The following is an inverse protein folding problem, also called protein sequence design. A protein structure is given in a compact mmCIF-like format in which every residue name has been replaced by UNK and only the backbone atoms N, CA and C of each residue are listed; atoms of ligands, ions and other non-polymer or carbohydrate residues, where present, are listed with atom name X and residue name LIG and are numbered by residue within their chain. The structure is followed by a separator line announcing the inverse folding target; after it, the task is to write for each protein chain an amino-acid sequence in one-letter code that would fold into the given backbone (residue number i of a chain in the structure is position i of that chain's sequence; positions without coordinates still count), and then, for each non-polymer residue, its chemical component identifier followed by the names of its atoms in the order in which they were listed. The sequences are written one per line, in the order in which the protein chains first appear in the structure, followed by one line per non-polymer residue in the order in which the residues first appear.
data_IF_793945834148
#
_entry.id   IF_793945834148
#
_cell.length_a   1.000
_cell.length_b   1.000
_cell.length_c   1.000
_cell.angle_alpha   90.00
_cell.angle_beta   90.00
_cell.angle_gamma   90.00
#
_symmetry.space_group_name_H-M   'P 1'
#
loop_
_entity.id
_entity.type
_entity.pdbx_description
1 polymer ?
#
# COMPACT_ATOMS: atom_id res chain seq x y z
N UNK A 1 4.85 26.66 11.23
CA UNK A 1 6.68 25.63 10.84
C UNK A 1 6.20 24.21 10.67
N UNK A 2 5.17 23.51 11.39
CA UNK A 2 4.91 21.56 10.76
C UNK A 2 5.08 21.31 9.41
N UNK A 3 4.15 22.44 8.63
CA UNK A 3 3.84 22.12 7.39
C UNK A 3 4.71 22.38 6.22
N UNK A 4 6.06 23.72 6.65
CA UNK A 4 7.20 23.46 5.96
C UNK A 4 8.34 22.25 6.01
N UNK A 5 8.22 21.81 7.35
CA UNK A 5 9.12 20.70 7.27
C UNK A 5 8.45 19.70 6.68
N UNK A 6 7.22 19.60 6.86
CA UNK A 6 6.41 17.83 6.25
C UNK A 6 6.84 18.27 4.74
N UNK A 7 6.86 19.35 4.39
CA UNK A 7 7.06 19.50 2.74
C UNK A 7 8.41 18.99 2.54
N UNK A 8 9.20 19.73 2.48
CA UNK A 8 10.74 20.08 2.69
C UNK A 8 10.70 18.32 2.36
N UNK A 9 10.50 17.28 3.78
CA UNK A 9 11.12 15.87 3.68
C UNK A 9 9.91 15.33 2.88
N UNK A 10 8.62 15.27 2.24
CA UNK A 10 7.82 14.67 1.09
C UNK A 10 9.13 14.69 0.05
N UNK A 11 9.33 15.82 -0.21
CA UNK A 11 10.06 16.44 -1.46
C UNK A 11 11.87 15.61 -1.80
N UNK A 12 12.25 15.91 -0.30
CA UNK A 12 13.24 14.71 -0.21
C UNK A 12 13.54 13.58 -0.34
N UNK A 13 12.73 12.81 -0.12
CA UNK A 13 11.83 11.68 0.02
C UNK A 13 11.53 11.19 -1.76
N UNK A 14 10.85 11.82 -2.08
CA UNK A 14 10.04 11.67 -3.64
C UNK A 14 11.96 12.18 -4.66
N UNK A 15 12.45 13.00 -4.35
CA UNK A 15 13.88 12.77 -4.76
C UNK A 15 14.60 11.44 -4.63
N UNK A 16 14.85 11.25 -3.78
CA UNK A 16 15.86 9.64 -3.20
C UNK A 16 15.44 8.93 -3.57
N UNK A 17 13.94 8.25 -4.10
CA UNK A 17 13.36 7.25 -4.34
C UNK A 17 13.57 7.62 -6.34
N UNK A 18 14.25 8.45 -6.73
CA UNK A 18 14.57 8.44 -8.49
C UNK A 18 13.28 8.28 -9.34
N UNK A 19 12.32 8.32 -9.29
CA UNK A 19 11.22 7.72 -10.04
C UNK A 19 10.57 6.55 -9.78
N UNK A 20 10.70 5.79 -8.35
CA UNK A 20 10.09 5.18 -7.70
C UNK A 20 9.00 5.56 -7.45
N UNK A 21 7.80 4.74 -7.39
CA UNK A 21 6.84 4.90 -6.36
C UNK A 21 6.67 5.39 -5.05
N UNK A 22 6.04 6.64 -4.83
CA UNK A 22 6.34 6.98 -3.41
C UNK A 22 4.73 7.16 -2.74
N UNK A 23 4.08 6.25 -1.60
CA UNK A 23 3.08 6.54 -1.36
C UNK A 23 2.96 7.79 -0.43
N UNK A 24 2.08 8.60 -0.28
CA UNK A 24 1.67 9.85 0.28
C UNK A 24 0.16 10.01 1.11
N UNK A 25 -0.41 9.91 1.86
CA UNK A 25 -1.34 9.44 2.67
C UNK A 25 -2.15 10.48 2.87
N UNK A 26 -3.60 10.65 2.81
CA UNK A 26 -4.97 11.35 2.61
C UNK A 26 -5.04 11.22 3.88
N UNK A 27 -5.17 12.21 5.17
CA UNK A 27 -5.53 12.81 6.45
C UNK A 27 -6.74 13.16 6.72
N UNK A 28 -7.99 12.92 6.00
CA UNK A 28 -9.14 12.79 5.79
C UNK A 28 -10.32 11.32 5.84
N UNK A 29 -11.58 11.60 6.47
CA UNK A 29 -12.17 10.30 6.00
C UNK A 29 -13.06 11.11 5.21
N UNK A 30 -13.34 12.12 4.41
CA UNK A 30 -14.36 13.02 3.69
C UNK A 30 -14.06 12.09 2.21
N UNK A 31 -14.95 11.88 1.48
CA UNK A 31 -14.63 11.48 0.04
C UNK A 31 -14.30 12.64 -0.74
N UNK A 32 -14.45 14.03 -0.94
CA UNK A 32 -14.16 15.16 -1.60
C UNK A 32 -13.32 15.66 -1.23
N UNK A 33 -13.03 15.51 0.63
CA UNK A 33 -11.44 15.87 0.52
C UNK A 33 -10.40 14.97 0.35
N UNK A 34 -10.26 13.64 0.58
CA UNK A 34 -9.43 12.78 0.19
C UNK A 34 -9.51 13.01 -1.60
N UNK A 35 -10.15 12.89 -2.42
CA UNK A 35 -9.99 13.26 -3.94
C UNK A 35 -9.27 14.53 -3.80
N UNK A 36 -9.93 15.77 -3.29
CA UNK A 36 -8.80 16.94 -3.45
C UNK A 36 -7.28 16.72 -2.89
N UNK A 37 -7.53 16.31 -1.56
CA UNK A 37 -5.96 16.35 -0.87
C UNK A 37 -4.57 15.07 -2.07
N UNK A 38 -5.73 13.99 -2.19
CA UNK A 38 -5.03 13.01 -3.23
C UNK A 38 -4.48 14.00 -4.84
N UNK A 39 -5.42 14.91 -5.07
CA UNK A 39 -4.95 15.96 -6.41
C UNK A 39 -3.86 16.65 -6.65
N UNK A 40 -4.01 17.67 -5.07
CA UNK A 40 -3.09 18.19 -4.72
C UNK A 40 -1.17 17.54 -4.19
N UNK A 41 -1.66 16.65 -3.24
CA UNK A 41 -0.63 15.42 -3.35
C UNK A 41 -0.08 15.54 -4.79
N UNK A 42 -0.45 15.03 -5.63
CA UNK A 42 0.01 14.24 -7.09
C UNK A 42 0.48 15.48 -7.33
N UNK A 43 -0.31 16.64 -7.73
CA UNK A 43 0.85 17.88 -8.24
C UNK A 43 1.47 18.83 -7.85
N UNK A 44 1.86 18.22 -6.74
CA UNK A 44 2.83 19.25 -5.76
C UNK A 44 4.18 18.39 -5.68
N UNK A 45 4.02 17.11 -5.77
CA UNK A 45 4.98 15.70 -5.91
C UNK A 45 5.47 15.13 -6.82
N UNK A 46 4.62 15.31 -7.64
CA UNK A 46 4.46 13.89 -9.26
C UNK A 46 5.45 14.78 -10.19
N UNK A 47 6.09 16.10 -9.74
CA UNK A 47 6.72 16.38 -10.72
C UNK A 47 8.71 15.60 -10.99
N UNK A 48 9.37 15.78 -11.96
CA UNK A 48 10.75 15.05 -12.01
C UNK A 48 10.34 13.26 -12.11
N UNK A 49 9.12 12.83 -13.05
CA UNK A 49 9.19 11.23 -13.37
C UNK A 49 8.77 11.03 -12.06
N UNK A 50 9.01 11.52 -10.98
CA UNK A 50 8.19 10.90 -9.93
C UNK A 50 6.66 10.12 -9.41
N UNK A 51 6.39 8.76 -9.37
CA UNK A 51 5.18 8.36 -9.35
C UNK A 51 4.10 8.42 -7.74
N UNK A 52 3.63 9.83 -7.90
CA UNK A 52 3.12 9.58 -6.48
C UNK A 52 1.89 8.70 -6.67
N UNK A 53 1.71 7.48 -5.59
CA UNK A 53 0.42 6.92 -5.04
C UNK A 53 -0.16 6.85 -3.51
N UNK A 54 -1.71 7.86 -3.90
CA UNK A 54 -2.35 8.43 -3.15
C UNK A 54 -2.99 7.62 -2.07
N UNK A 55 -2.47 7.14 -0.97
CA UNK A 55 -2.44 5.78 -0.09
C UNK A 55 -3.54 6.27 0.74
N UNK A 56 -5.09 5.76 0.61
CA UNK A 56 -6.46 5.96 1.77
C UNK A 56 -6.53 4.89 2.13
N UNK A 57 -7.05 4.99 3.43
CA UNK A 57 -7.70 4.22 4.40
C UNK A 57 -9.07 3.33 3.52
N UNK A 58 -8.79 2.55 3.75
CA UNK A 58 -9.81 1.37 3.20
C UNK A 58 -11.35 1.56 3.96
N UNK A 59 -11.93 2.48 3.85
CA UNK A 59 -13.39 2.91 4.39
C UNK A 59 -14.61 3.19 3.15
N UNK A 60 -15.10 3.07 3.90
CA UNK A 60 -16.74 3.39 2.39
C UNK A 60 -16.66 4.61 1.69
N UNK A 61 -16.28 5.93 2.30
CA UNK A 61 -16.18 7.26 1.84
C UNK A 61 -14.65 6.94 1.51
N UNK A 62 -13.37 5.87 1.94
CA UNK A 62 -11.79 6.18 0.97
C UNK A 62 -11.97 5.37 -0.23
N UNK A 63 -12.89 4.40 -0.31
CA UNK A 63 -13.35 3.80 -1.21
C UNK A 63 -14.06 4.55 -2.88
N UNK A 64 -14.83 5.39 -2.12
CA UNK A 64 -15.51 6.16 -3.27
C UNK A 64 -14.81 6.76 -3.71
N UNK A 65 -13.22 7.62 -2.97
CA UNK A 65 -12.61 8.61 -3.46
C UNK A 65 -11.46 7.70 -4.45
N UNK A 66 -11.09 6.03 -3.93
CA UNK A 66 -10.18 5.84 -4.88
C UNK A 66 -10.68 5.76 -6.32
N UNK A 67 -11.83 4.91 -6.05
CA UNK A 67 -12.69 4.99 -8.06
C UNK A 67 -12.70 6.18 -8.60
N UNK A 68 -12.77 7.81 -7.58
CA UNK A 68 -12.96 8.87 -8.39
C UNK A 68 -11.49 9.34 -9.00
N UNK A 69 -10.49 9.18 -8.45
CA UNK A 69 -9.12 9.08 -8.57
C UNK A 69 -8.54 8.06 -9.39
N UNK A 70 -8.79 7.23 -9.89
CA UNK A 70 -8.54 6.04 -10.96
C UNK A 70 -9.32 6.45 -11.78
N UNK A 71 -10.74 6.67 -11.98
CA UNK A 71 -10.84 7.59 -13.06
C UNK A 71 -10.29 9.00 -13.70
N UNK A 72 -9.50 9.19 -13.17
CA UNK A 72 -9.35 10.65 -13.07
C UNK A 72 -7.36 10.32 -13.27
N UNK A 73 -6.99 8.94 -13.73
CA UNK A 73 -5.50 8.44 -13.84
C UNK A 73 -4.38 8.70 -13.16
N UNK A 74 -5.41 8.34 -11.73
CA UNK A 74 -4.13 8.81 -10.53
C UNK A 74 -4.52 7.59 -9.74
N UNK A 75 -3.34 6.74 -9.58
CA UNK A 75 -2.87 5.08 -8.74
C UNK A 75 -3.25 5.72 -7.02
N UNK A 76 -3.66 5.01 -6.71
CA UNK A 76 -3.78 4.70 -4.99
C UNK A 76 -3.57 3.79 -4.70
N UNK A 77 -3.15 3.36 -3.49
CA UNK A 77 -2.14 2.73 -2.32
C UNK A 77 -3.57 2.42 -1.42
N UNK A 78 -4.55 1.56 -0.85
CA UNK A 78 -5.17 1.08 -0.04
C UNK A 78 -4.92 0.47 0.93
N UNK A 79 -4.60 1.57 2.10
CA UNK A 79 -4.31 0.76 3.38
C UNK A 79 -5.15 0.54 4.03
N UNK A 80 -4.75 -0.22 5.68
CA UNK A 80 -5.66 -0.39 6.82
C UNK A 80 -6.62 -1.30 6.07
N UNK A 81 -5.72 -2.44 5.89
CA UNK A 81 -6.77 -3.65 4.97
C UNK A 81 -6.20 -5.16 6.10
N UNK A 82 -7.82 -5.34 6.50
CA UNK A 82 -7.48 -6.25 7.38
C UNK A 82 -8.20 -7.56 7.21
N UNK A 83 -9.10 -7.73 6.26
CA UNK A 83 -9.69 -9.14 5.55
C UNK A 83 -9.43 -9.08 4.11
N UNK A 84 -9.52 -10.45 3.05
CA UNK A 84 -9.27 -10.58 1.88
C UNK A 84 -10.98 -9.73 1.04
N UNK A 85 -12.07 -10.02 2.09
CA UNK A 85 -12.86 -9.20 1.67
C UNK A 85 -12.67 -7.46 1.52
N UNK A 86 -12.10 -7.22 1.72
CA UNK A 86 -11.53 -5.33 1.98
C UNK A 86 -10.68 -5.10 0.87
N UNK A 87 -9.61 -6.64 0.32
CA UNK A 87 -9.00 -6.63 -0.74
C UNK A 87 -9.73 -6.10 -1.19
N UNK A 88 -10.65 -7.37 -1.94
CA UNK A 88 -11.42 -7.13 -3.43
C UNK A 88 -12.13 -6.42 -3.48
N UNK A 89 -12.65 -5.44 -2.15
CA UNK A 89 -13.26 -4.00 -2.73
C UNK A 89 -12.60 -3.08 -3.32
N UNK A 90 -11.45 -3.23 -2.66
CA UNK A 90 -10.61 -2.17 -3.15
C UNK A 90 -9.59 -2.26 -4.15
N UNK A 91 -9.69 -3.65 -4.82
CA UNK A 91 -9.03 -3.73 -6.39
C UNK A 91 -10.39 -3.43 -7.12
N UNK A 92 -11.28 -3.97 -6.70
CA UNK A 92 -12.72 -3.46 -7.71
C UNK A 92 -13.01 -1.86 -7.52
N UNK A 93 -12.28 -1.03 -6.51
CA UNK A 93 -12.36 -0.07 -6.70
C UNK A 93 -11.45 0.84 -7.62
N UNK A 94 -10.35 0.17 -7.81
CA UNK A 94 -9.17 0.56 -8.77
C UNK A 94 -8.06 0.66 -8.13
N UNK A 95 -7.86 0.64 -6.82
CA UNK A 95 -6.62 0.42 -6.09
C UNK A 95 -5.63 -0.29 -7.16
N UNK A 96 -4.41 0.49 -7.15
CA UNK A 96 -3.07 0.36 -7.47
C UNK A 96 -2.24 -0.70 -6.86
N UNK A 97 -2.31 -0.25 -5.45
CA UNK A 97 -2.05 -0.94 -4.54
C UNK A 97 -2.78 -1.66 -3.35
N UNK A 98 -2.68 -2.38 -2.65
CA UNK A 98 -3.54 -2.34 -1.43
C UNK A 98 -2.42 -3.24 -0.52
N UNK A 99 -2.90 -2.29 0.48
CA UNK A 99 -1.61 -2.68 1.98
C UNK A 99 -2.34 -3.13 3.11
N UNK A 100 -2.21 -4.81 3.09
CA UNK A 100 -2.76 -5.39 4.42
C UNK A 100 -1.73 -5.40 5.09
N UNK A 101 -2.58 -5.77 6.27
CA UNK A 101 -1.68 -5.42 8.13
C UNK A 101 -1.35 -6.46 8.48
N UNK A 102 -0.28 -7.42 8.21
CA UNK A 102 -0.34 -8.26 8.96
C UNK A 102 0.00 -8.21 10.55
N UNK A 103 1.08 -7.56 11.25
CA UNK A 103 1.40 -7.10 12.05
C UNK A 103 0.50 -6.98 13.24
N UNK A 104 -0.26 -6.07 13.11
CA UNK A 104 -1.88 -5.85 13.97
C UNK A 104 -2.63 -6.98 13.80
N UNK A 105 -2.86 -7.64 12.97
CA UNK A 105 -3.40 -9.03 13.54
C UNK A 105 -2.91 -10.05 14.26
N UNK A 106 -1.38 -9.81 14.15
CA UNK A 106 -0.84 -10.44 15.53
C UNK A 106 -0.96 -10.32 16.57
N UNK A 107 -0.72 -9.04 16.94
CA UNK A 107 -1.15 -7.91 18.07
C UNK A 107 -2.56 -7.99 18.91
N UNK A 108 -3.93 -8.71 18.04
CA UNK A 108 -4.92 -9.52 18.73
C UNK A 108 -4.87 -10.97 18.87
N UNK A 109 -3.64 -11.70 18.43
CA UNK A 109 -3.42 -12.91 18.17
C UNK A 109 -4.00 -13.75 16.69
N UNK A 110 -3.86 -13.02 16.01
CA UNK A 110 -4.71 -13.65 14.41
C UNK A 110 -3.18 -13.68 13.93
N UNK A 111 -2.85 -15.05 12.77
CA UNK A 111 -2.42 -15.23 12.04
C UNK A 111 -2.64 -14.36 11.07
N UNK A 112 -1.82 -13.08 11.09
CA UNK A 112 -2.42 -12.06 10.23
C UNK A 112 -1.53 -13.05 8.32
N UNK A 113 0.13 -13.49 8.68
CA UNK A 113 0.17 -13.86 7.60
C UNK A 113 0.03 -14.92 6.75
N UNK A 114 -0.65 -16.12 7.60
CA UNK A 114 -0.78 -17.13 6.47
C UNK A 114 -2.19 -17.45 6.29
N UNK A 115 -3.15 -16.58 6.88
CA UNK A 115 -4.70 -16.65 6.10
C UNK A 115 -4.97 -15.01 5.23
N UNK A 116 -4.55 -14.20 5.72
CA UNK A 116 -4.66 -13.04 5.07
C UNK A 116 -4.09 -13.27 3.61
N UNK A 117 -2.76 -13.39 3.35
CA UNK A 117 -1.81 -12.61 2.69
C UNK A 117 -2.46 -14.16 1.34
N UNK A 118 -2.19 -15.49 2.26
CA UNK A 118 -3.10 -16.53 1.30
C UNK A 118 -4.10 -16.26 0.19
N UNK A 119 -5.20 -15.99 1.11
CA UNK A 119 -6.65 -15.49 0.33
C UNK A 119 -6.90 -14.58 -0.36
N UNK A 120 -5.60 -13.47 -0.14
CA UNK A 120 -5.52 -12.76 -1.21
C UNK A 120 -5.07 -12.65 -2.15
N UNK A 121 -3.82 -13.51 -2.03
CA UNK A 121 -2.92 -14.08 -3.34
C UNK A 121 -3.68 -14.79 -4.11
N UNK A 122 -4.23 -15.49 -3.21
CA UNK A 122 -5.72 -16.14 -4.40
C UNK A 122 -6.24 -15.86 -5.21
N UNK A 123 -7.09 -14.77 -4.53
CA UNK A 123 -8.16 -13.69 -5.25
C UNK A 123 -7.61 -13.23 -6.17
N UNK A 124 -6.41 -12.65 -6.08
CA UNK A 124 -5.33 -11.78 -7.03
C UNK A 124 -5.16 -12.93 -8.32
N UNK A 125 -4.76 -13.91 -8.10
CA UNK A 125 -4.13 -15.20 -9.10
C UNK A 125 -5.65 -14.93 -9.63
N UNK A 126 -6.64 -15.28 -9.03
CA UNK A 126 -8.04 -16.02 -9.79
C UNK A 126 -8.41 -14.86 -10.96
N UNK A 127 -8.42 -13.08 -10.53
CA UNK A 127 -8.50 -12.39 -11.54
C UNK A 127 -7.02 -11.60 -12.17
N UNK A 128 -5.88 -12.13 -12.06
CA UNK A 128 -4.86 -11.47 -12.85
C UNK A 128 -4.92 -10.90 -14.31
N UNK A 129 -5.81 -11.56 -14.88
CA UNK A 129 -5.89 -11.69 -16.66
C UNK A 129 -7.27 -11.22 -16.90
N UNK A 130 -8.23 -10.50 -15.85
CA UNK A 130 -9.18 -9.84 -16.14
C UNK A 130 -9.66 -8.56 -15.35
N UNK A 131 -9.07 -7.64 -16.58
CA UNK A 131 -9.18 -6.67 -16.07
C UNK A 131 -10.39 -5.71 -16.30
N UNK A 132 -11.28 -6.16 -16.67
CA UNK A 132 -13.06 -5.48 -16.56
C UNK A 132 -13.23 -6.00 -14.97
N UNK A 133 -13.01 -6.29 -14.46
CA UNK A 133 -13.23 -6.95 -13.07
C UNK A 133 -12.63 -5.82 -11.84
N UNK A 134 -11.56 -6.63 -12.09
CA UNK A 134 -10.52 -5.58 -11.38
C UNK A 134 -9.65 -4.72 -12.10
N UNK A 135 -9.47 -3.45 -12.18
CA UNK A 135 -8.92 -2.85 -13.69
C UNK A 135 -7.36 -2.22 -13.26
N UNK A 136 -7.51 -2.74 -12.47
CA UNK A 136 -5.84 -1.89 -11.76
C UNK A 136 -4.69 -2.93 -10.95
N UNK A 137 -4.96 -4.42 -11.52
CA UNK A 137 -3.81 -5.34 -10.75
C UNK A 137 -3.72 -5.49 -9.84
N UNK A 138 -4.02 -4.11 -8.58
CA UNK A 138 -4.46 -4.10 -7.30
C UNK A 138 -3.16 -4.75 -7.14
N UNK A 139 -2.20 -4.73 -6.94
CA UNK A 139 -0.66 -5.19 -5.95
C UNK A 139 -1.14 -5.53 -4.50
N UNK A 140 -0.79 -6.56 -4.11
CA UNK A 140 -0.24 -6.76 -3.02
C UNK A 140 1.00 -5.93 -1.85
N UNK A 141 0.59 -4.93 -1.00
CA UNK A 141 2.11 -4.59 -0.29
C UNK A 141 1.65 -5.15 0.74
N UNK A 142 2.53 -6.10 1.39
CA UNK A 142 2.35 -6.56 3.06
C UNK A 142 2.87 -5.78 3.61
N UNK A 143 2.49 -4.99 4.42
CA UNK A 143 2.32 -4.28 5.67
C UNK A 143 2.30 -4.52 6.66
N UNK A 144 2.85 -4.09 7.78
CA UNK A 144 3.40 -3.43 8.94
C UNK A 144 3.76 -5.26 9.91
N UNK A 145 4.78 -5.13 9.00
CA UNK A 145 5.75 -6.02 8.95
C UNK A 145 7.18 -6.07 10.38
N UNK A 146 6.80 -6.93 10.87
CA UNK A 146 7.80 -7.07 12.47
C UNK A 146 8.85 -8.12 12.30
N UNK A 147 9.49 -8.63 11.57
CA UNK A 147 10.01 -9.50 11.81
C UNK A 147 10.76 -10.16 10.20
N UNK A 148 11.65 -10.99 9.87
CA UNK A 148 12.47 -11.27 8.81
C UNK A 148 11.31 -12.58 8.68
N UNK A 149 10.47 -13.05 9.02
CA UNK A 149 10.01 -14.40 9.26
C UNK A 149 8.22 -13.93 7.94
N UNK A 150 7.88 -12.99 8.27
CA UNK A 150 6.60 -12.17 7.45
C UNK A 150 6.92 -11.82 6.51
N UNK A 151 8.41 -11.25 6.28
CA UNK A 151 8.48 -10.97 4.83
C UNK A 151 9.19 -12.48 3.94
N UNK A 152 9.60 -13.23 4.97
CA UNK A 152 9.41 -14.74 3.84
C UNK A 152 7.93 -15.47 3.65
N UNK A 153 7.72 -15.39 4.68
CA UNK A 153 6.25 -16.10 4.22
C UNK A 153 5.08 -15.33 3.64
N UNK A 154 5.01 -14.12 3.36
CA UNK A 154 4.66 -13.35 2.36
C UNK A 154 5.33 -13.34 0.83
N UNK A 155 6.58 -13.65 0.87
CA UNK A 155 7.44 -13.82 -0.54
C UNK A 155 7.22 -15.60 -0.48
N UNK A 156 6.36 -16.49 0.11
CA UNK A 156 6.55 -17.60 -0.39
C UNK A 156 4.79 -17.64 -0.53
N UNK A 157 4.39 -17.27 -0.25
CA UNK A 157 2.60 -16.88 -0.98
C UNK A 157 2.72 -16.32 -1.67
N UNK A 158 3.50 -15.13 -2.97
CA UNK A 158 3.93 -14.42 -3.79
C UNK A 158 2.96 -13.23 -3.59
N UNK A 159 3.13 -12.97 -3.00
CA UNK A 159 2.97 -10.99 -2.41
C UNK A 159 4.12 -10.43 -3.23
N UNK A 160 3.79 -9.96 -4.07
CA UNK A 160 4.54 -9.08 -4.98
C UNK A 160 5.75 -7.85 -4.38
N UNK A 161 4.88 -7.41 -3.29
CA UNK A 161 5.47 -6.10 -2.35
C UNK A 161 5.42 -6.67 -0.67
N UNK A 162 6.61 -5.67 -0.03
CA UNK A 162 6.96 -5.88 1.18
C UNK A 162 6.91 -4.45 1.49
N UNK A 163 6.38 -3.81 2.48
CA UNK A 163 7.18 -2.48 3.21
C UNK A 163 7.19 -3.31 4.91
N UNK A 164 8.80 -2.65 5.16
CA UNK A 164 9.40 -3.02 6.23
C UNK A 164 9.93 -1.75 7.35
N UNK A 165 10.31 -1.60 8.35
CA UNK A 165 11.07 -0.54 8.46
C UNK A 165 12.83 -1.00 8.56
N UNK A 166 13.32 -0.20 8.88
CA UNK A 166 14.78 -0.20 8.48
C UNK A 166 15.19 -1.58 9.14
N UNK A 167 15.19 -1.38 10.64
CA UNK A 167 15.18 -2.44 11.79
C UNK A 167 15.02 -4.12 11.04
N UNK A 168 13.86 -4.39 10.37
CA UNK A 168 13.40 -5.73 9.77
C UNK A 168 14.70 -6.20 8.83
N UNK A 169 14.77 -5.28 7.77
CA UNK A 169 15.39 -5.17 6.88
C UNK A 169 17.30 -5.35 6.95
N UNK A 170 17.74 -5.00 8.43
CA UNK A 170 18.70 -5.03 8.93
C UNK A 170 19.16 -6.39 9.87
N UNK A 171 17.82 -6.85 10.41
CA UNK A 171 17.85 -8.67 10.81
C UNK A 171 18.58 -9.62 9.86
N UNK A 172 17.46 -9.00 8.06
CA UNK A 172 17.22 -10.07 7.34
C UNK A 172 19.01 -10.15 6.82
N UNK A 173 19.92 -9.46 7.44
CA UNK A 173 21.44 -9.71 6.75
C UNK A 173 22.03 -10.51 7.57
N UNK A 174 21.85 -10.75 9.35
CA UNK A 174 22.35 -11.27 10.58
C UNK A 174 21.98 -12.62 10.18
N UNK A 175 22.34 -13.84 10.21
CA UNK A 175 22.74 -15.15 10.39
C UNK A 175 23.84 -15.26 10.86
N UNK A 176 23.98 -16.22 12.71
CA UNK A 176 24.87 -16.83 13.21
C UNK A 176 25.78 -17.70 12.41
N UNK A 177 25.49 -18.39 11.71
CA UNK A 177 26.70 -19.20 10.54
C UNK A 177 27.46 -18.26 9.86
N UNK A 178 26.66 -16.95 9.71
CA UNK A 178 27.40 -16.47 8.48
C UNK A 178 28.03 -15.09 8.96
N UNK A 179 29.55 -15.28 9.19
CA UNK A 179 30.65 -14.47 9.71
C UNK A 179 31.54 -13.66 8.55
#
# INVERSE_FOLDING_TARGET
KENKETHELYSEIVEICNGKPVSLETTTNDTAKIVKEGQDLVNTYGKNSSKIYVKVANTKAGLKAVRQLFDSGIDCNVTLTFSATQYLLAAKAGARVVSPFIGRLDDIGLDGNLHLIEEIEQIRNNYKDNEEHIPNKADTLVSSIRHPVHVVQAAMMGAPLATMPFKVLDMMFKHPLTK
#
